data_IF_000890768039
#
_entry.id   IF_000890768039
#
_cell.length_a   1.000
_cell.length_b   1.000
_cell.length_c   1.000
_cell.angle_alpha   90.00
_cell.angle_beta   90.00
_cell.angle_gamma   90.00
#
_symmetry.space_group_name_H-M   'P 1'
#
loop_
_entity.id
_entity.type
_entity.pdbx_description
1 polymer ?
#
# COMPACT_ATOMS: atom_id res chain seq x y z
N UNK A 1 -48.72 32.58 59.64
CA UNK A 1 -47.91 32.39 58.65
C UNK A 1 -48.49 32.99 57.02
N UNK A 2 -47.83 33.68 56.79
CA UNK A 2 -48.08 35.06 55.39
C UNK A 2 -47.19 34.22 53.98
N UNK A 3 -48.57 33.78 53.43
CA UNK A 3 -48.61 32.99 51.69
C UNK A 3 -47.94 34.51 50.97
N UNK A 4 -46.61 35.25 50.37
CA UNK A 4 -45.98 35.72 49.54
C UNK A 4 -46.64 35.15 48.49
N UNK A 5 -47.53 35.63 47.87
CA UNK A 5 -47.90 34.78 46.22
C UNK A 5 -46.40 35.69 45.27
N UNK A 6 -45.61 34.89 44.55
CA UNK A 6 -45.03 35.29 43.84
C UNK A 6 -46.12 35.90 42.18
N UNK A 7 -45.61 36.81 41.73
CA UNK A 7 -46.10 37.69 40.94
C UNK A 7 -45.51 37.11 39.71
N UNK A 8 -46.36 36.43 38.50
CA UNK A 8 -45.59 35.85 36.69
C UNK A 8 -45.22 37.30 36.71
N UNK A 9 -43.83 37.24 36.51
CA UNK A 9 -43.33 38.35 35.63
C UNK A 9 -43.48 38.65 34.20
N UNK A 10 -44.88 38.60 33.32
CA UNK A 10 -45.26 38.77 32.24
C UNK A 10 -44.01 40.16 31.51
N UNK A 11 -43.01 39.59 30.85
CA UNK A 11 -41.98 39.94 29.72
C UNK A 11 -43.05 40.86 28.72
N UNK A 12 -43.21 42.37 28.79
CA UNK A 12 -43.67 42.97 27.64
C UNK A 12 -43.41 42.14 26.51
N UNK A 13 -44.53 41.65 25.83
CA UNK A 13 -44.40 41.41 24.54
C UNK A 13 -44.11 41.51 23.46
N UNK A 14 -43.67 43.36 23.49
CA UNK A 14 -42.17 43.70 22.52
C UNK A 14 -41.11 43.15 22.50
N UNK A 15 -40.60 42.71 23.79
CA UNK A 15 -39.00 42.46 24.37
C UNK A 15 -39.15 40.87 23.63
N UNK A 16 -40.75 39.87 23.86
CA UNK A 16 -40.19 38.59 22.85
C UNK A 16 -40.42 38.30 21.32
N UNK A 17 -41.62 39.46 20.78
CA UNK A 17 -41.02 39.70 18.80
C UNK A 17 -39.78 39.98 19.16
N UNK A 18 -38.96 40.93 19.83
CA UNK A 18 -37.50 41.67 19.16
C UNK A 18 -36.99 40.00 19.41
N UNK A 19 -36.82 38.99 20.49
CA UNK A 19 -36.16 38.00 20.90
C UNK A 19 -36.43 36.96 19.65
N UNK A 20 -37.84 36.78 19.23
CA UNK A 20 -38.45 35.92 18.31
C UNK A 20 -37.52 36.24 16.67
N UNK A 21 -37.46 37.44 16.51
CA UNK A 21 -36.58 38.32 15.01
C UNK A 21 -35.50 37.88 15.71
N UNK A 22 -34.37 37.78 16.68
CA UNK A 22 -32.97 37.66 16.71
C UNK A 22 -32.82 36.65 16.23
N UNK A 23 -33.95 35.59 17.10
CA UNK A 23 -33.55 34.10 17.03
C UNK A 23 -33.96 33.38 15.95
N UNK A 24 -34.56 34.15 14.80
CA UNK A 24 -35.38 33.90 13.48
C UNK A 24 -33.84 34.13 12.26
N UNK A 25 -33.40 35.49 12.86
CA UNK A 25 -32.45 36.47 11.94
C UNK A 25 -30.83 35.45 12.23
N UNK A 26 -30.81 34.68 13.50
CA UNK A 26 -29.45 33.79 13.70
C UNK A 26 -29.77 32.42 12.53
N UNK A 27 -31.02 32.11 12.91
CA UNK A 27 -31.28 30.61 12.28
C UNK A 27 -30.97 30.86 11.14
N UNK A 28 -31.56 31.77 10.40
CA UNK A 28 -31.18 31.95 8.87
C UNK A 28 -29.79 32.67 8.52
N UNK A 29 -28.83 33.15 9.44
CA UNK A 29 -27.32 33.24 9.50
C UNK A 29 -26.79 31.92 8.93
N UNK A 30 -27.49 31.10 9.89
CA UNK A 30 -26.51 29.68 10.31
C UNK A 30 -26.66 28.68 9.11
N UNK A 31 -27.56 28.58 8.56
CA UNK A 31 -28.02 28.31 7.07
C UNK A 31 -26.76 28.69 6.34
N UNK A 32 -26.96 29.92 5.83
CA UNK A 32 -25.67 29.99 5.17
C UNK A 32 -24.24 29.54 5.56
N UNK A 33 -23.80 30.40 6.50
CA UNK A 33 -22.32 29.26 7.12
C UNK A 33 -22.28 28.32 7.05
N UNK A 34 -23.20 27.44 6.71
CA UNK A 34 -23.25 25.69 6.44
C UNK A 34 -22.90 25.62 5.23
N UNK A 35 -22.92 26.38 3.98
CA UNK A 35 -23.13 25.64 2.71
C UNK A 35 -21.79 26.78 2.96
N UNK A 36 -21.29 27.33 2.86
CA UNK A 36 -19.93 28.27 2.68
C UNK A 36 -18.46 26.83 2.95
N UNK A 37 -18.86 26.70 4.14
CA UNK A 37 -17.88 25.40 4.78
C UNK A 37 -17.86 24.39 4.26
N UNK A 38 -18.81 23.67 3.58
CA UNK A 38 -19.28 22.23 2.73
C UNK A 38 -18.54 22.62 1.62
N UNK A 39 -18.76 23.47 0.76
CA UNK A 39 -18.02 23.60 -0.40
C UNK A 39 -16.58 23.69 -0.43
N UNK A 40 -15.78 24.22 0.48
CA UNK A 40 -14.35 24.17 0.72
C UNK A 40 -13.65 22.99 1.07
N UNK A 41 -14.80 21.99 2.13
CA UNK A 41 -13.92 20.64 1.87
C UNK A 41 -14.49 19.91 0.82
N UNK A 42 -15.52 19.87 0.33
CA UNK A 42 -15.40 19.61 -1.30
C UNK A 42 -14.36 19.33 -1.60
N UNK A 43 -13.95 20.81 -2.47
CA UNK A 43 -13.31 21.60 -3.59
C UNK A 43 -11.79 21.08 -2.90
N UNK A 44 -11.73 20.17 -1.78
CA UNK A 44 -10.13 20.16 -0.84
C UNK A 44 -10.13 18.12 -1.21
N UNK A 45 -10.82 17.88 -1.19
CA UNK A 45 -11.39 16.62 -1.44
C UNK A 45 -11.04 15.96 -2.75
N UNK A 46 -12.20 16.41 -3.90
CA UNK A 46 -11.92 16.52 -5.10
C UNK A 46 -10.51 16.50 -5.90
N UNK A 47 -9.36 17.53 -5.12
CA UNK A 47 -8.00 18.24 -5.60
C UNK A 47 -7.55 16.92 -4.55
N UNK A 48 -7.71 16.07 -3.64
CA UNK A 48 -6.89 15.53 -3.30
C UNK A 48 -6.69 13.81 -3.88
N UNK A 49 -8.47 13.57 -4.49
CA UNK A 49 -8.73 12.34 -5.25
C UNK A 49 -7.58 12.76 -6.59
N UNK A 50 -7.92 13.52 -7.16
CA UNK A 50 -7.60 13.93 -8.53
C UNK A 50 -6.15 13.98 -7.93
N UNK A 51 -5.57 14.22 -7.49
CA UNK A 51 -4.18 13.58 -6.67
C UNK A 51 -3.70 13.13 -7.20
N UNK A 52 -4.19 11.61 -6.20
CA UNK A 52 -4.25 10.29 -5.82
C UNK A 52 -4.34 9.70 -7.41
N UNK A 53 -5.17 9.64 -8.36
CA UNK A 53 -5.68 9.24 -9.56
C UNK A 53 -4.22 9.96 -10.27
N UNK A 54 -3.83 10.77 -10.34
CA UNK A 54 -2.54 11.06 -11.13
C UNK A 54 -1.21 10.44 -10.55
N UNK A 55 -0.99 10.34 -9.72
CA UNK A 55 -0.17 9.42 -8.90
C UNK A 55 -0.43 7.87 -9.48
N UNK A 56 -1.53 7.03 -9.47
CA UNK A 56 -1.74 6.21 -9.25
C UNK A 56 -1.35 5.88 -11.60
N UNK A 57 -2.03 6.79 -11.92
CA UNK A 57 -1.44 6.85 -13.58
C UNK A 57 0.04 6.52 -14.02
N UNK A 58 0.74 7.25 -13.45
CA UNK A 58 2.03 8.10 -13.14
C UNK A 58 2.73 6.34 -13.15
N UNK A 59 2.71 5.28 -11.85
CA UNK A 59 2.97 4.51 -11.39
C UNK A 59 2.07 3.32 -12.11
N UNK A 60 1.42 3.17 -13.11
CA UNK A 60 1.00 2.24 -14.31
C UNK A 60 1.89 2.65 -15.30
N UNK A 61 1.89 3.75 -15.40
CA UNK A 61 2.81 3.98 -17.03
C UNK A 61 3.78 3.10 -16.43
N UNK A 62 4.63 3.56 -15.46
CA UNK A 62 6.18 3.24 -15.33
C UNK A 62 6.31 1.57 -15.25
N UNK A 63 5.22 1.14 -14.62
CA UNK A 63 4.89 -0.58 -14.06
C UNK A 63 5.24 -1.30 -15.67
N UNK A 64 4.26 -0.56 -16.72
CA UNK A 64 3.65 -0.81 -17.97
C UNK A 64 5.39 -0.89 -19.14
N UNK A 65 5.94 0.20 -18.44
CA UNK A 65 7.00 0.18 -19.28
C UNK A 65 8.34 -0.72 -18.51
N UNK A 66 8.37 -1.06 -17.18
CA UNK A 66 9.31 -2.01 -17.01
C UNK A 66 8.91 -3.65 -17.59
N UNK A 67 7.65 -3.70 -17.49
CA UNK A 67 6.96 -5.45 -18.09
C UNK A 67 7.07 -5.48 -19.74
N UNK A 68 6.92 -3.87 -20.61
CA UNK A 68 7.15 -4.01 -21.58
C UNK A 68 8.65 -4.15 -22.28
N UNK A 69 9.88 -3.87 -20.98
CA UNK A 69 10.83 -3.94 -21.14
C UNK A 69 11.45 -5.30 -20.92
N UNK A 70 10.85 -6.28 -19.51
CA UNK A 70 10.92 -7.55 -19.21
C UNK A 70 10.70 -8.62 -20.45
N UNK A 71 9.41 -8.43 -21.10
CA UNK A 71 8.70 -8.86 -22.04
C UNK A 71 9.58 -9.28 -23.00
N UNK A 72 10.46 -8.55 -23.54
CA UNK A 72 11.62 -8.55 -24.42
C UNK A 72 12.61 -9.87 -24.40
N UNK A 73 12.37 -10.22 -25.42
CA UNK A 73 13.16 -11.43 -25.85
C UNK A 73 14.68 -11.29 -25.53
N UNK A 74 15.17 -9.74 -26.01
CA UNK A 74 16.29 -9.43 -25.47
C UNK A 74 17.08 -9.61 -24.07
N UNK A 75 15.59 -8.83 -23.27
CA UNK A 75 15.66 -8.87 -21.71
C UNK A 75 16.04 -10.66 -21.20
N UNK A 76 15.03 -11.17 -21.75
CA UNK A 76 15.11 -13.19 -21.60
C UNK A 76 16.69 -13.45 -22.31
N UNK A 77 16.91 -13.24 -22.48
CA UNK A 77 18.24 -13.92 -23.03
C UNK A 77 19.36 -12.90 -22.41
N UNK A 78 19.22 -11.98 -22.21
CA UNK A 78 20.22 -10.96 -21.19
C UNK A 78 20.22 -11.38 -19.74
N UNK A 79 19.52 -11.99 -19.44
CA UNK A 79 19.03 -12.83 -18.08
C UNK A 79 19.42 -14.26 -17.70
N UNK A 80 18.55 -14.56 -19.13
CA UNK A 80 19.39 -16.14 -19.22
C UNK A 80 20.73 -16.26 -19.08
N UNK A 81 21.69 -15.35 -20.05
CA UNK A 81 22.95 -15.31 -19.95
C UNK A 81 23.70 -14.58 -18.38
N UNK A 82 23.25 -14.14 -17.86
CA UNK A 82 23.37 -13.84 -16.52
C UNK A 82 23.29 -14.91 -15.44
N UNK A 83 22.42 -15.94 -15.72
CA UNK A 83 22.29 -17.24 -14.85
C UNK A 83 23.00 -18.17 -15.70
N UNK A 84 23.73 -18.21 -16.75
CA UNK A 84 24.97 -19.18 -17.20
C UNK A 84 24.13 -19.78 -18.11
N UNK A 85 23.15 -19.75 -18.42
CA UNK A 85 22.72 -20.28 -19.86
C UNK A 85 23.25 -19.69 -20.82
N UNK A 86 23.07 -20.90 -22.03
CA UNK A 86 23.86 -20.54 -23.22
C UNK A 86 22.49 -20.79 -24.04
N UNK A 87 22.60 -20.57 -25.51
CA UNK A 87 21.73 -20.63 -26.95
C UNK A 87 21.50 -22.38 -26.83
N UNK A 88 20.62 -22.98 -27.65
CA UNK A 88 21.02 -24.14 -28.15
C UNK A 88 22.04 -24.26 -28.83
N UNK A 89 23.21 -24.98 -29.02
CA UNK A 89 24.33 -25.02 -29.72
C UNK A 89 25.21 -24.03 -29.73
N UNK A 90 25.03 -23.27 -28.96
CA UNK A 90 26.97 -22.45 -28.36
C UNK A 90 26.93 -23.07 -27.13
N UNK A 91 28.33 -23.15 -27.32
CA UNK A 91 29.16 -24.03 -26.40
C UNK A 91 29.83 -22.64 -25.34
N UNK A 92 29.57 -23.41 -23.82
CA UNK A 92 30.55 -22.49 -23.02
C UNK A 92 31.80 -22.85 -22.85
N UNK A 93 32.29 -21.38 -23.35
CA UNK A 93 33.99 -21.68 -23.28
C UNK A 93 34.61 -21.04 -22.17
N UNK A 94 34.79 -21.74 -21.27
CA UNK A 94 35.37 -21.57 -19.89
C UNK A 94 36.92 -21.14 -20.06
N UNK A 95 37.89 -20.61 -20.20
CA UNK A 95 38.92 -20.16 -19.88
C UNK A 95 39.47 -20.62 -18.69
N UNK A 96 39.84 -21.44 -18.62
CA UNK A 96 40.64 -22.74 -17.62
C UNK A 96 41.94 -21.85 -17.82
N UNK A 97 42.37 -20.80 -16.85
CA UNK A 97 43.98 -20.69 -16.40
C UNK A 97 43.93 -22.37 -15.35
N UNK A 98 45.31 -22.82 -15.80
CA UNK A 98 45.86 -24.59 -16.10
C UNK A 98 46.04 -24.43 -14.33
N UNK A 99 45.14 -24.69 -13.61
CA UNK A 99 44.84 -24.89 -11.95
C UNK A 99 44.59 -26.38 -11.81
N UNK A 100 45.06 -27.42 -11.26
CA UNK A 100 44.97 -28.67 -11.48
C UNK A 100 43.57 -28.72 -10.50
N UNK A 101 43.11 -30.20 -11.41
CA UNK A 101 41.64 -30.48 -11.54
C UNK A 101 41.40 -31.24 -9.98
N UNK A 102 40.88 -30.34 -9.66
CA UNK A 102 40.08 -31.59 -8.49
C UNK A 102 39.16 -31.88 -8.92
N UNK A 103 39.46 -33.48 -9.07
CA UNK A 103 38.20 -34.31 -8.95
C UNK A 103 37.24 -34.03 -7.26
N UNK A 104 36.20 -33.61 -7.53
CA UNK A 104 35.00 -33.64 -6.46
C UNK A 104 34.67 -34.82 -7.36
N UNK A 105 34.87 -35.77 -6.79
CA UNK A 105 34.01 -37.24 -6.63
C UNK A 105 32.96 -36.65 -6.13
N UNK A 106 31.99 -36.10 -6.51
CA UNK A 106 30.57 -35.99 -5.91
C UNK A 106 30.18 -37.93 -5.32
N UNK A 107 30.33 -38.07 -4.24
CA UNK A 107 30.13 -39.45 -3.92
C UNK A 107 28.53 -39.28 -4.26
N UNK A 108 28.18 -40.18 -5.10
CA UNK A 108 26.23 -40.73 -4.84
C UNK A 108 26.11 -40.93 -3.91
N UNK A 109 25.21 -40.42 -2.76
CA UNK A 109 24.60 -40.77 -1.57
C UNK A 109 24.42 -42.27 -1.69
N UNK A 110 24.52 -42.99 -1.14
CA UNK A 110 24.44 -44.44 -0.84
C UNK A 110 23.24 -44.96 -1.20
N UNK A 111 22.31 -45.58 -2.10
CA UNK A 111 21.32 -46.21 -2.69
C UNK A 111 20.51 -46.19 -1.68
N UNK A 112 20.83 -46.46 -0.57
CA UNK A 112 20.32 -47.29 0.85
C UNK A 112 19.70 -46.23 1.56
N UNK A 113 19.58 -45.38 1.50
CA UNK A 113 19.33 -44.32 2.83
C UNK A 113 18.16 -43.78 2.01
N UNK A 114 17.50 -44.66 3.34
CA UNK A 114 15.73 -44.12 3.05
C UNK A 114 15.33 -42.46 3.62
N UNK A 115 14.16 -42.42 2.53
CA UNK A 115 13.77 -40.83 3.08
C UNK A 115 13.67 -40.38 4.50
N UNK A 116 13.57 -41.56 5.04
CA UNK A 116 13.38 -41.27 6.61
C UNK A 116 15.04 -40.30 7.08
N UNK A 117 15.83 -41.56 6.79
CA UNK A 117 16.84 -40.60 7.31
C UNK A 117 17.84 -39.69 6.74
N UNK A 118 17.31 -39.40 5.82
CA UNK A 118 17.55 -38.11 5.20
C UNK A 118 16.72 -36.89 5.79
N UNK A 119 15.60 -36.72 5.79
CA UNK A 119 14.71 -36.11 6.91
C UNK A 119 15.38 -35.63 7.76
N UNK A 120 15.83 -36.74 8.81
CA UNK A 120 16.53 -37.13 10.26
C UNK A 120 17.38 -36.05 10.32
N UNK A 121 18.40 -36.37 9.67
CA UNK A 121 20.02 -35.56 8.88
C UNK A 121 19.48 -33.95 8.83
N UNK A 122 18.93 -33.78 7.93
CA UNK A 122 18.74 -32.26 7.62
C UNK A 122 18.08 -31.81 8.60
N UNK A 123 16.62 -32.34 9.64
CA UNK A 123 16.46 -31.77 11.16
C UNK A 123 17.38 -31.56 12.05
N UNK A 124 18.30 -32.54 12.07
CA UNK A 124 19.43 -32.86 13.20
C UNK A 124 20.23 -31.00 13.05
N UNK A 125 20.15 -30.75 12.07
CA UNK A 125 21.51 -29.43 11.31
C UNK A 125 20.43 -28.22 11.99
N UNK A 126 19.27 -28.18 11.96
CA UNK A 126 18.52 -26.87 13.03
C UNK A 126 18.44 -27.18 14.15
N UNK A 127 17.84 -28.15 14.88
CA UNK A 127 17.74 -28.28 16.15
C UNK A 127 18.69 -28.99 17.38
N UNK A 128 19.68 -29.26 16.46
CA UNK A 128 21.05 -29.65 17.45
C UNK A 128 21.81 -28.80 17.79
N UNK A 129 21.69 -28.40 19.28
CA UNK A 129 22.50 -27.26 19.95
C UNK A 129 23.90 -27.27 19.87
#
# INVERSE_FOLDING_TARGET
MSRRRTRPHRLPTRRLVFLAVLIGAALVGSAFVRVTLQDNALAREAVGVQGQIAMLEAQQAVLNAQIATQQTPAYIEQKAREHGYVKPGEGLASVRDAAPQQTRTTAAPDAKETVIERLQRWLALFFHP
#
